data_IF_838089717736
#
_entry.id   IF_838089717736
#
_cell.length_a   1.000
_cell.length_b   1.000
_cell.length_c   1.000
_cell.angle_alpha   90.00
_cell.angle_beta   90.00
_cell.angle_gamma   90.00
#
_symmetry.space_group_name_H-M   'P 1'
#
loop_
_entity.id
_entity.type
_entity.pdbx_description
1 polymer ?
#
# COMPACT_ATOMS: atom_id res chain seq x y z
N UNK A 1 21.84 2.99 26.36
CA UNK A 1 21.88 4.17 25.45
C UNK A 1 20.37 3.17 24.39
N UNK A 2 19.12 3.59 24.72
CA UNK A 2 18.04 3.65 23.77
C UNK A 2 18.43 2.89 22.41
N UNK A 3 18.11 2.23 22.32
CA UNK A 3 18.05 1.73 20.96
C UNK A 3 16.88 3.13 19.96
N UNK A 4 17.41 3.82 19.16
CA UNK A 4 16.64 4.80 18.83
C UNK A 4 15.74 3.67 16.88
N UNK A 5 14.82 3.52 17.02
CA UNK A 5 14.70 2.36 15.73
C UNK A 5 14.78 2.98 14.50
N UNK A 6 15.84 2.32 13.14
CA UNK A 6 15.96 3.00 12.13
C UNK A 6 14.67 3.99 11.73
N UNK A 7 15.33 4.52 10.73
CA UNK A 7 14.39 5.63 10.16
C UNK A 7 14.39 4.81 9.07
N UNK A 8 12.26 4.21 8.23
CA UNK A 8 12.75 3.50 7.36
C UNK A 8 13.50 4.24 6.11
N UNK A 9 13.41 5.59 6.25
CA UNK A 9 14.37 6.44 4.93
C UNK A 9 16.25 5.83 4.98
N UNK A 10 16.21 5.37 6.27
CA UNK A 10 17.82 4.53 5.81
C UNK A 10 17.96 3.19 4.93
N UNK A 11 16.52 2.81 4.56
CA UNK A 11 16.87 1.78 3.38
C UNK A 11 16.39 1.84 2.30
N UNK A 12 16.32 1.04 1.64
CA UNK A 12 16.34 1.37 0.42
C UNK A 12 15.12 1.08 0.08
N UNK A 13 13.64 1.25 -0.56
CA UNK A 13 12.68 1.06 -0.82
C UNK A 13 12.64 0.14 -2.04
N UNK A 14 12.52 -1.19 -1.52
CA UNK A 14 12.51 -2.68 -2.53
C UNK A 14 10.82 -2.66 -3.48
N UNK A 15 10.24 -1.81 -2.84
CA UNK A 15 8.75 -1.83 -3.14
C UNK A 15 8.32 -0.73 -3.87
N UNK A 16 9.21 0.42 -4.11
CA UNK A 16 8.90 1.52 -5.01
C UNK A 16 8.63 0.88 -6.36
N UNK A 17 7.37 1.41 -7.25
CA UNK A 17 7.57 1.55 -8.73
C UNK A 17 8.92 2.13 -9.18
N UNK A 18 9.23 2.71 -9.26
CA UNK A 18 10.87 3.32 -9.53
C UNK A 18 12.05 2.55 -9.66
N UNK A 19 11.59 1.12 -9.15
CA UNK A 19 12.49 0.03 -9.16
C UNK A 19 12.02 -0.72 -10.12
N UNK A 20 11.08 -0.37 -10.78
CA UNK A 20 10.03 -1.71 -11.32
C UNK A 20 9.30 -2.36 -10.20
N UNK A 21 8.98 -2.35 -9.08
CA UNK A 21 8.51 -2.82 -8.26
C UNK A 21 6.73 -2.77 -9.08
N UNK A 22 5.82 -3.93 -8.49
CA UNK A 22 4.22 -3.37 -9.35
C UNK A 22 3.57 -4.74 -8.46
N UNK A 23 2.25 -4.56 -8.77
CA UNK A 23 1.46 -5.19 -8.01
C UNK A 23 1.12 -5.80 -8.95
N UNK A 24 1.02 -7.25 -9.28
CA UNK A 24 0.68 -8.23 -10.00
C UNK A 24 -0.77 -9.00 -10.38
N UNK A 25 -1.29 -8.78 -8.70
CA UNK A 25 -2.50 -8.76 -9.13
C UNK A 25 -3.21 -8.58 -7.38
N UNK A 26 -4.87 -8.24 -6.92
CA UNK A 26 -5.29 -7.78 -5.89
C UNK A 26 -6.76 -8.30 -6.82
N UNK A 27 -7.49 -8.95 -5.23
CA UNK A 27 -9.09 -9.39 -5.24
C UNK A 27 -9.54 -8.14 -5.64
N UNK A 28 -9.64 -7.41 -5.23
CA UNK A 28 -10.58 -6.08 -5.90
C UNK A 28 -9.89 -4.69 -5.45
N UNK A 29 -10.16 -4.07 -6.25
CA UNK A 29 -9.25 -2.29 -6.72
C UNK A 29 -10.41 -1.62 -7.30
N UNK A 30 -11.69 -1.62 -6.44
CA UNK A 30 -12.84 -1.11 -7.35
C UNK A 30 -12.44 0.36 -7.00
N UNK A 31 -12.29 1.14 -5.79
CA UNK A 31 -12.45 2.71 -5.31
C UNK A 31 -11.20 3.13 -5.42
N UNK A 32 -10.04 2.39 -5.65
CA UNK A 32 -8.66 3.32 -6.09
C UNK A 32 -7.86 2.03 -6.04
N UNK A 33 -7.07 2.40 -7.44
CA UNK A 33 -6.06 1.10 -8.17
C UNK A 33 -4.97 1.06 -6.57
N UNK A 34 -5.01 -0.70 -6.56
CA UNK A 34 -3.41 -1.40 -6.39
C UNK A 34 -1.78 -0.76 -6.63
N UNK A 35 -2.26 -0.34 -7.87
CA UNK A 35 -0.90 0.25 -7.76
C UNK A 35 -0.36 1.70 -7.42
N UNK A 36 -1.74 2.50 -6.89
CA UNK A 36 -0.86 3.66 -5.74
C UNK A 36 -0.42 3.38 -4.23
N UNK A 37 -0.31 2.06 -4.62
CA UNK A 37 0.57 1.35 -2.96
C UNK A 37 2.20 1.65 -2.97
N UNK A 38 2.43 1.78 -4.76
CA UNK A 38 3.97 2.04 -4.95
C UNK A 38 4.37 3.28 -4.88
N UNK A 39 3.71 3.72 -5.21
CA UNK A 39 4.53 5.31 -5.40
C UNK A 39 5.19 6.30 -4.41
N UNK A 40 6.49 6.29 -5.22
CA UNK A 40 7.56 6.74 -4.46
C UNK A 40 7.16 8.39 -3.46
N UNK A 41 6.01 8.80 -3.66
CA UNK A 41 5.66 10.40 -3.82
C UNK A 41 4.77 10.21 -2.65
N UNK A 42 4.59 11.00 -1.32
CA UNK A 42 3.40 10.84 -0.32
C UNK A 42 1.71 11.02 -1.07
N UNK A 43 1.24 10.33 -0.17
CA UNK A 43 0.27 10.42 -0.38
C UNK A 43 -0.38 11.43 -0.70
N UNK A 44 -2.02 12.08 -1.44
CA UNK A 44 -1.98 13.21 -1.65
C UNK A 44 -3.64 12.92 -1.53
N UNK A 45 -4.25 14.00 -0.67
CA UNK A 45 -5.52 14.19 -0.39
C UNK A 45 -6.17 15.26 -1.55
N UNK A 46 -7.25 15.55 -2.57
CA UNK A 46 -8.26 16.44 -2.86
C UNK A 46 -9.37 16.04 -2.55
N UNK A 47 -9.80 16.89 -1.91
CA UNK A 47 -11.27 17.24 -1.44
C UNK A 47 -12.70 17.32 -2.35
N UNK A 48 -12.15 17.50 -3.53
CA UNK A 48 -13.30 18.04 -4.35
C UNK A 48 -12.78 17.14 -5.72
N UNK A 49 -11.77 15.93 -5.62
CA UNK A 49 -12.20 15.21 -6.47
C UNK A 49 -12.57 13.82 -6.80
N UNK A 50 -13.59 13.01 -7.77
CA UNK A 50 -13.74 12.08 -7.79
C UNK A 50 -13.91 11.34 -8.74
N UNK A 51 -14.13 9.99 -8.69
CA UNK A 51 -13.90 9.26 -10.12
C UNK A 51 -15.30 8.87 -10.57
N UNK A 52 -15.36 8.00 -11.70
CA UNK A 52 -16.66 7.15 -11.61
C UNK A 52 -17.43 6.36 -10.42
N UNK A 53 -15.72 5.71 -9.72
CA UNK A 53 -16.16 4.97 -8.46
C UNK A 53 -16.26 5.43 -7.32
N UNK A 54 -16.27 7.08 -7.13
CA UNK A 54 -16.33 7.41 -5.60
C UNK A 54 -15.43 8.49 -5.41
N UNK A 55 -15.05 8.98 -4.33
CA UNK A 55 -13.93 9.26 -3.91
C UNK A 55 -12.54 9.21 -4.71
N UNK A 56 -11.71 10.25 -5.12
CA UNK A 56 -10.36 9.69 -5.45
C UNK A 56 -9.28 9.54 -4.58
N UNK A 57 -8.94 8.40 -4.39
CA UNK A 57 -8.06 8.15 -3.49
C UNK A 57 -6.39 8.15 -3.92
N UNK A 58 -5.27 8.66 -3.32
CA UNK A 58 -3.69 8.16 -3.37
C UNK A 58 -3.49 6.75 -3.00
N UNK A 59 -4.01 5.81 -2.91
CA UNK A 59 -3.55 4.67 -2.17
C UNK A 59 -4.54 3.59 -2.69
N UNK A 60 -4.75 2.47 -2.30
CA UNK A 60 -5.88 1.15 -2.54
C UNK A 60 -6.66 1.19 -1.51
N UNK A 61 -8.05 0.90 -2.43
CA UNK A 61 -9.03 0.88 -1.70
C UNK A 61 -10.04 -0.24 -2.31
N UNK A 62 -10.26 -1.15 -1.61
CA UNK A 62 -11.48 -2.08 -2.09
C UNK A 62 -13.13 -2.13 -1.56
N UNK A 63 -13.68 -2.58 -2.02
CA UNK A 63 -15.39 -2.22 -1.67
C UNK A 63 -15.24 -3.21 -0.25
N UNK A 64 -16.55 -2.51 0.87
CA UNK A 64 -16.23 -2.39 1.83
C UNK A 64 -17.07 -4.63 2.07
N UNK A 65 -16.48 -5.36 2.65
CA UNK A 65 -16.50 -6.67 2.54
C UNK A 65 -17.45 -7.23 3.70
N UNK A 66 -18.14 -7.79 3.25
CA UNK A 66 -19.86 -8.27 4.03
C UNK A 66 -19.69 -9.92 4.21
N UNK A 67 -18.50 -10.62 3.70
CA UNK A 67 -18.16 -12.19 4.13
C UNK A 67 -17.06 -12.31 4.85
N UNK A 68 -16.57 -13.53 5.43
CA UNK A 68 -15.43 -13.92 6.11
C UNK A 68 -14.30 -13.87 4.95
N UNK A 69 -13.26 -13.45 5.70
CA UNK A 69 -11.57 -13.23 5.31
C UNK A 69 -11.14 -11.83 4.91
N UNK A 70 -10.25 -11.30 3.92
CA UNK A 70 -9.97 -10.04 3.98
C UNK A 70 -9.13 -9.90 2.22
N UNK A 71 -8.94 -8.68 1.97
CA UNK A 71 -8.62 -8.74 0.75
C UNK A 71 -7.09 -8.38 0.40
N UNK A 72 -6.61 -8.83 -0.09
CA UNK A 72 -5.25 -9.27 -0.99
C UNK A 72 -4.33 -8.47 -1.79
N UNK A 73 -3.56 -8.35 -2.06
CA UNK A 73 -2.47 -7.93 -2.99
C UNK A 73 -1.22 -8.77 -3.24
N UNK A 74 -0.93 -8.67 -4.37
CA UNK A 74 0.44 -9.44 -4.68
C UNK A 74 1.64 -8.86 -4.90
N UNK A 75 2.67 -8.14 -4.45
CA UNK A 75 3.96 -7.26 -4.82
C UNK A 75 5.07 -8.03 -5.14
N UNK A 76 5.18 -7.41 -6.35
CA UNK A 76 7.00 -8.08 -6.94
C UNK A 76 7.67 -6.99 -6.77
N UNK A 77 8.50 -7.06 -5.52
CA UNK A 77 9.65 -6.09 -4.98
C UNK A 77 10.98 -5.49 -6.59
N UNK A 78 10.91 -4.60 -7.07
CA UNK A 78 11.29 -3.88 -8.45
C UNK A 78 13.11 -4.74 -7.73
N UNK A 79 13.46 -4.87 -6.78
CA UNK A 79 15.28 -5.44 -6.89
C UNK A 79 15.42 -6.57 -5.67
N UNK A 80 16.02 -7.49 -6.37
CA UNK A 80 16.51 -8.45 -4.75
C UNK A 80 16.58 -7.99 -4.01
N UNK A 81 16.68 -8.87 -2.59
CA UNK A 81 17.33 -7.77 -1.29
C UNK A 81 16.67 -8.40 -0.24
N UNK A 82 16.73 -8.05 1.29
CA UNK A 82 16.35 -8.51 2.35
C UNK A 82 15.38 -7.56 2.64
N UNK A 83 14.18 -7.82 3.05
CA UNK A 83 13.11 -7.19 3.98
C UNK A 83 13.68 -6.92 4.99
N UNK A 84 14.25 -5.74 5.82
CA UNK A 84 14.49 -5.26 6.87
C UNK A 84 13.14 -4.59 7.81
N UNK A 85 12.25 -3.90 6.96
CA UNK A 85 11.23 -3.19 7.69
C UNK A 85 10.20 -3.25 6.41
N UNK A 86 9.20 -3.03 7.01
CA UNK A 86 8.00 -2.88 5.92
C UNK A 86 6.38 -1.25 6.81
N UNK A 87 6.95 -0.90 5.50
CA UNK A 87 5.82 0.38 5.83
C UNK A 87 4.43 0.07 5.81
N UNK A 88 3.21 0.64 6.37
CA UNK A 88 1.78 0.53 6.23
C UNK A 88 1.26 2.02 5.70
N UNK A 89 1.42 2.77 5.74
CA UNK A 89 0.69 4.23 5.32
C UNK A 89 -0.62 3.85 5.09
N UNK A 90 -1.52 4.48 6.02
CA UNK A 90 -2.83 4.29 5.53
C UNK A 90 -3.46 5.78 5.98
N UNK A 91 -2.22 7.08 5.11
CA UNK A 91 -2.86 8.42 5.56
C UNK A 91 -3.96 8.79 4.60
N UNK A 92 -5.13 9.77 5.00
CA UNK A 92 -6.04 9.79 4.17
C UNK A 92 -7.49 8.62 4.32
N UNK A 93 -7.04 7.72 4.83
CA UNK A 93 -8.18 6.36 4.83
C UNK A 93 -8.70 7.05 6.39
N UNK A 94 -9.41 7.75 6.59
CA UNK A 94 -10.14 8.05 7.71
C UNK A 94 -11.37 7.39 7.76
N UNK A 95 -11.33 6.34 8.97
CA UNK A 95 -12.94 5.58 9.36
C UNK A 95 -12.96 4.01 8.48
N UNK A 96 -12.31 4.16 7.32
CA UNK A 96 -12.02 3.01 6.21
C UNK A 96 -10.27 2.52 5.96
N UNK A 97 -9.76 2.71 6.63
CA UNK A 97 -8.53 1.99 6.99
C UNK A 97 -8.59 0.94 7.41
N UNK A 98 -7.47 -0.11 7.22
CA UNK A 98 -7.80 -1.71 7.58
C UNK A 98 -7.74 -1.78 9.13
N UNK A 99 -8.71 -2.84 9.37
CA UNK A 99 -8.89 -3.12 11.08
C UNK A 99 -7.06 -3.43 11.54
N UNK A 100 -6.60 -4.36 10.00
CA UNK A 100 -5.30 -5.16 10.78
C UNK A 100 -4.98 -5.50 9.19
N UNK A 101 -3.36 -5.72 9.42
CA UNK A 101 -2.93 -6.03 7.97
C UNK A 101 -2.04 -7.39 8.61
N UNK A 102 -1.68 -7.97 7.64
CA UNK A 102 -0.41 -9.30 7.54
C UNK A 102 0.61 -9.45 6.37
N UNK A 103 1.01 -9.58 6.38
CA UNK A 103 2.21 -9.98 5.29
C UNK A 103 2.86 -11.47 5.04
N UNK A 104 3.49 -12.00 3.80
CA UNK A 104 3.49 -13.37 3.40
C UNK A 104 4.72 -13.33 2.74
N UNK A 105 6.10 -13.41 2.64
CA UNK A 105 6.97 -13.60 1.78
C UNK A 105 7.29 -14.63 1.38
N UNK A 106 7.36 -14.87 -0.31
CA UNK A 106 7.61 -15.72 -1.17
C UNK A 106 8.76 -15.36 -2.33
N UNK A 107 9.94 -16.17 -2.28
CA UNK A 107 11.44 -16.41 -3.75
C UNK A 107 11.32 -17.62 -4.57
#
# INVERSE_FOLDING_TARGET
MSDKAADPTDYVNLATESYGASVLWANDDFFASKDNLLKPTEAVFLPEEFTDRGKWMDGWESRRRRVPGHDVCIVRLGLPGIVRELVVDTAHFRGNFPKACSFEVAS
#
